data_IF_534292295953
#
_entry.id   IF_534292295953
#
_cell.length_a   1.000
_cell.length_b   1.000
_cell.length_c   1.000
_cell.angle_alpha   90.00
_cell.angle_beta   90.00
_cell.angle_gamma   90.00
#
_symmetry.space_group_name_H-M   'P 1'
#
loop_
_entity.id
_entity.type
_entity.pdbx_description
1 polymer ?
#
# COMPACT_ATOMS: atom_id res chain seq x y z
N UNK A 1 -17.68 40.72 37.68
CA UNK A 1 -17.86 38.63 37.41
C UNK A 1 -16.92 38.52 36.55
N UNK A 2 -15.29 38.07 36.38
CA UNK A 2 -14.85 37.75 35.52
C UNK A 2 -15.27 36.54 34.80
N UNK A 3 -15.59 36.62 33.46
CA UNK A 3 -16.06 35.38 32.69
C UNK A 3 -14.41 34.64 32.39
N UNK A 4 -14.82 33.56 32.64
CA UNK A 4 -13.78 32.12 32.58
C UNK A 4 -13.84 31.89 31.33
N UNK A 5 -13.23 32.23 30.55
CA UNK A 5 -13.49 31.16 28.76
C UNK A 5 -12.42 30.20 28.97
N UNK A 6 -13.02 28.57 29.24
CA UNK A 6 -11.96 27.32 29.28
C UNK A 6 -12.06 27.20 27.94
N UNK A 7 -10.86 27.00 27.40
CA UNK A 7 -10.65 26.91 25.92
C UNK A 7 -10.27 25.39 25.85
N UNK A 8 -11.57 24.45 25.19
CA UNK A 8 -11.51 23.33 25.03
C UNK A 8 -10.23 22.54 23.86
N UNK A 9 -9.38 22.56 24.81
CA UNK A 9 -8.36 21.82 23.56
C UNK A 9 -8.46 20.73 23.09
N UNK A 10 -9.01 20.88 21.83
CA UNK A 10 -9.47 19.22 21.11
C UNK A 10 -8.48 18.36 21.04
N UNK A 11 -8.19 17.67 21.82
CA UNK A 11 -6.77 16.61 21.35
C UNK A 11 -7.23 15.88 20.34
N UNK A 12 -6.55 15.85 18.98
CA UNK A 12 -6.44 15.58 17.96
C UNK A 12 -6.28 13.91 18.34
N UNK A 13 -6.78 12.85 18.84
CA UNK A 13 -6.50 11.91 18.60
C UNK A 13 -5.59 11.24 17.13
N UNK A 14 -4.48 11.32 17.13
CA UNK A 14 -3.63 10.69 15.68
C UNK A 14 -3.84 9.67 15.51
N UNK A 15 -4.79 8.76 14.97
CA UNK A 15 -4.75 7.51 15.36
C UNK A 15 -2.93 6.53 14.31
N UNK A 16 -2.01 6.29 14.90
CA UNK A 16 -0.85 5.98 14.63
C UNK A 16 -1.11 4.56 13.28
N UNK A 17 -2.15 4.33 13.15
CA UNK A 17 -2.23 2.97 12.53
C UNK A 17 -2.27 3.25 11.05
N UNK A 18 -1.96 4.59 10.53
CA UNK A 18 -1.82 4.87 9.15
C UNK A 18 -0.64 5.02 8.49
N UNK A 19 0.55 5.04 9.48
CA UNK A 19 1.84 5.56 9.52
C UNK A 19 2.36 4.24 9.02
N UNK A 20 2.26 3.47 9.90
CA UNK A 20 2.74 2.04 10.24
C UNK A 20 2.52 1.56 8.86
N UNK A 21 0.97 0.89 8.24
CA UNK A 21 0.59 0.52 7.10
C UNK A 21 1.53 1.36 5.72
N UNK A 22 1.24 2.40 5.18
CA UNK A 22 2.16 3.35 4.56
C UNK A 22 3.41 2.74 4.27
N UNK A 23 4.24 2.84 5.51
CA UNK A 23 5.70 2.50 5.75
C UNK A 23 5.99 0.96 5.09
N UNK A 24 5.17 0.43 5.17
CA UNK A 24 5.14 -1.57 5.30
C UNK A 24 5.09 -1.72 3.43
N UNK A 25 4.10 -0.90 2.91
CA UNK A 25 3.89 -0.49 1.58
C UNK A 25 4.92 -0.29 0.75
N UNK A 26 5.85 1.05 1.19
CA UNK A 26 6.98 1.28 0.60
C UNK A 26 7.65 0.28 0.68
N UNK A 27 8.22 0.34 1.70
CA UNK A 27 9.06 -1.29 1.69
C UNK A 27 8.79 -2.13 1.01
N UNK A 28 7.29 -2.71 0.85
CA UNK A 28 7.36 -3.68 0.11
C UNK A 28 7.68 -3.15 -1.54
N UNK A 29 7.58 -1.85 -2.08
CA UNK A 29 7.38 -1.65 -3.19
C UNK A 29 8.96 -1.07 -3.35
N UNK A 30 9.87 -0.88 -2.37
CA UNK A 30 11.33 -1.11 -2.42
C UNK A 30 11.95 -1.95 -2.55
N UNK A 31 11.43 -3.52 -1.74
CA UNK A 31 11.92 -4.60 -2.19
C UNK A 31 11.85 -5.36 -3.45
N UNK A 32 10.35 -5.25 -4.00
CA UNK A 32 10.13 -5.94 -5.34
C UNK A 32 10.78 -5.13 -6.61
N UNK A 33 11.10 -3.86 -6.43
CA UNK A 33 11.90 -2.97 -7.25
C UNK A 33 12.93 -3.10 -7.10
N UNK A 34 14.07 -3.33 -5.92
CA UNK A 34 15.27 -4.01 -6.14
C UNK A 34 15.22 -5.61 -6.48
N UNK A 35 14.77 -5.97 -5.96
CA UNK A 35 15.02 -7.91 -6.54
C UNK A 35 14.61 -7.41 -8.24
N UNK A 36 13.94 -7.18 -8.95
CA UNK A 36 13.42 -7.39 -10.12
C UNK A 36 14.50 -6.54 -11.32
N UNK A 37 15.04 -5.52 -10.80
CA UNK A 37 16.21 -4.63 -10.70
C UNK A 37 17.79 -5.15 -10.84
N UNK A 38 17.30 -6.08 -10.04
CA UNK A 38 19.10 -6.87 -9.67
C UNK A 38 19.58 -5.62 -8.25
N UNK A 39 19.13 -5.28 -7.82
CA UNK A 39 19.76 -4.28 -6.91
C UNK A 39 20.09 -5.48 -5.85
N UNK A 40 21.32 -4.82 -5.22
CA UNK A 40 21.65 -5.40 -3.39
C UNK A 40 19.85 -5.05 -2.82
N UNK A 41 20.03 -6.43 -2.37
CA UNK A 41 18.43 -6.05 -1.11
C UNK A 41 19.05 -5.82 0.07
N UNK A 42 18.55 -4.70 0.93
CA UNK A 42 19.21 -4.89 2.06
C UNK A 42 18.97 -5.87 3.17
N UNK A 43 20.00 -6.00 3.50
CA UNK A 43 20.30 -8.00 4.18
C UNK A 43 19.58 -7.40 5.64
N UNK A 44 19.28 -6.02 6.04
CA UNK A 44 18.44 -5.62 7.60
C UNK A 44 17.10 -6.27 7.74
N UNK A 45 16.21 -6.40 5.95
CA UNK A 45 15.31 -6.56 5.75
C UNK A 45 15.22 -8.50 5.57
N UNK A 46 14.96 -9.15 6.73
CA UNK A 46 14.89 -10.60 7.13
C UNK A 46 13.77 -10.66 6.00
N UNK A 47 13.54 -10.63 4.40
CA UNK A 47 12.76 -10.62 3.87
C UNK A 47 12.94 -12.47 3.24
N UNK A 48 12.62 -13.35 3.98
CA UNK A 48 12.38 -14.92 3.16
C UNK A 48 12.14 -14.59 2.05
N UNK A 49 10.84 -14.42 1.60
CA UNK A 49 9.71 -14.59 0.61
C UNK A 49 9.40 -12.85 0.09
N UNK A 50 9.12 -12.73 -1.14
CA UNK A 50 9.15 -11.74 -1.62
C UNK A 50 6.92 -11.91 -1.79
N UNK A 51 6.56 -12.88 -1.43
CA UNK A 51 5.03 -13.16 -1.29
C UNK A 51 4.51 -12.65 -0.75
N UNK A 52 4.17 -11.98 0.73
CA UNK A 52 4.20 -10.62 1.23
C UNK A 52 4.04 -9.57 0.95
N UNK A 53 5.17 -8.93 0.25
CA UNK A 53 5.54 -7.71 -0.46
C UNK A 53 4.89 -7.58 -1.79
N UNK A 54 4.22 -8.21 -2.69
CA UNK A 54 3.68 -8.54 -3.83
C UNK A 54 1.85 -8.73 -3.02
N UNK A 55 1.50 -9.38 -2.18
CA UNK A 55 0.61 -9.14 -1.78
C UNK A 55 0.14 -7.66 -1.17
N UNK A 56 1.05 -7.31 -0.36
CA UNK A 56 0.83 -5.76 0.05
C UNK A 56 0.83 -4.97 -1.41
N UNK A 57 1.95 -4.82 -2.36
CA UNK A 57 1.19 -4.09 -3.61
C UNK A 57 -0.20 -4.38 -4.15
N UNK A 58 -0.32 -5.79 -4.26
CA UNK A 58 -1.66 -5.65 -5.28
C UNK A 58 -2.99 -5.13 -4.42
N UNK A 59 -3.08 -5.08 -3.12
CA UNK A 59 -4.16 -4.65 -2.62
C UNK A 59 -3.75 -2.93 -2.34
N UNK A 60 -2.86 -2.34 -2.20
CA UNK A 60 -2.85 -0.80 -1.49
C UNK A 60 -2.00 -0.37 -2.84
N UNK A 61 -1.59 -0.93 -3.84
CA UNK A 61 -0.22 -0.38 -4.67
C UNK A 61 -1.32 1.20 -5.31
N UNK A 62 -1.94 1.07 -5.23
CA UNK A 62 -2.71 2.75 -5.99
C UNK A 62 -2.16 3.32 -4.98
N UNK A 63 -2.12 3.70 -3.60
CA UNK A 63 -2.07 4.67 -2.39
C UNK A 63 -0.52 4.91 -2.70
N UNK A 64 0.39 4.14 -3.49
CA UNK A 64 1.96 4.84 -3.89
C UNK A 64 2.25 5.98 -4.52
N UNK A 65 2.82 6.66 -4.27
CA UNK A 65 3.25 7.96 -5.07
C UNK A 65 3.14 7.44 -6.52
N UNK A 66 2.99 8.59 -7.82
CA UNK A 66 2.58 7.76 -9.60
C UNK A 66 4.25 7.42 -10.12
N UNK A 67 5.47 8.27 -9.62
CA UNK A 67 6.66 7.82 -9.63
C UNK A 67 7.04 6.28 -9.48
N UNK A 68 6.89 5.93 -7.91
CA UNK A 68 6.81 4.83 -8.14
C UNK A 68 5.97 3.69 -8.38
N UNK A 69 4.95 3.84 -8.71
CA UNK A 69 3.83 3.17 -9.68
C UNK A 69 4.35 2.97 -10.88
N UNK A 70 4.74 4.09 -11.39
CA UNK A 70 5.43 3.79 -13.02
C UNK A 70 6.59 2.75 -12.91
N UNK A 71 7.09 3.25 -12.03
CA UNK A 71 8.52 1.98 -11.73
C UNK A 71 7.74 0.63 -11.74
N UNK A 72 7.06 0.10 -11.22
CA UNK A 72 6.21 -0.86 -10.86
C UNK A 72 5.73 -1.44 -12.39
N UNK A 73 5.00 -0.55 -12.83
CA UNK A 73 4.66 -0.64 -14.24
C UNK A 73 5.92 -1.70 -15.33
N UNK A 74 6.90 -0.76 -15.34
CA UNK A 74 7.95 -0.87 -16.02
C UNK A 74 8.07 -2.26 -15.56
N UNK A 75 8.38 -3.03 -14.42
CA UNK A 75 8.39 -4.39 -14.24
C UNK A 75 7.07 -5.49 -14.17
N UNK A 76 5.91 -4.64 -14.68
CA UNK A 76 5.22 -5.66 -14.72
C UNK A 76 3.74 -6.06 -14.54
N UNK A 77 3.83 -4.84 -13.10
CA UNK A 77 2.69 -4.19 -12.52
C UNK A 77 1.46 -3.76 -13.30
N UNK A 78 0.30 -3.79 -12.74
CA UNK A 78 -0.89 -2.64 -13.67
C UNK A 78 -1.89 -2.43 -12.35
N UNK A 79 -1.91 -0.93 -12.33
CA UNK A 79 -2.69 -0.81 -11.53
C UNK A 79 -3.98 0.59 -12.21
N UNK A 80 -3.60 -0.11 -13.64
CA UNK A 80 -4.80 0.61 -14.64
C UNK A 80 -5.54 -0.55 -14.81
N UNK A 81 -5.88 -1.41 -14.32
CA UNK A 81 -6.25 -2.79 -14.62
C UNK A 81 -7.86 -2.58 -14.09
N UNK A 82 -9.36 -2.52 -15.01
CA UNK A 82 -10.64 -2.65 -14.30
C UNK A 82 -10.21 -4.26 -13.18
N UNK A 83 -10.49 -4.31 -11.84
CA UNK A 83 -11.19 -4.95 -11.39
C UNK A 83 -11.91 -5.82 -11.55
N UNK A 84 -11.91 -7.41 -12.28
CA UNK A 84 -12.55 -8.10 -12.66
C UNK A 84 -13.32 -9.22 -11.56
N UNK A 85 -14.43 -8.90 -11.47
CA UNK A 85 -15.04 -9.42 -10.15
C UNK A 85 -15.96 -10.57 -11.20
N UNK A 86 -14.99 -11.75 -10.58
CA UNK A 86 -15.28 -12.81 -11.39
C UNK A 86 -16.72 -13.26 -10.79
N UNK A 87 -17.51 -13.30 -9.82
CA UNK A 87 -18.04 -13.60 -8.67
C UNK A 87 -19.11 -12.74 -9.50
N UNK A 88 -19.57 -12.09 -10.51
CA UNK A 88 -20.40 -11.62 -10.93
C UNK A 88 -20.67 -12.11 -12.16
N UNK A 89 -19.63 -12.42 -13.04
CA UNK A 89 -19.99 -13.87 -14.17
C UNK A 89 -20.29 -14.79 -13.52
N UNK A 90 -20.07 -15.60 -13.29
CA UNK A 90 -20.64 -17.07 -12.41
C UNK A 90 -22.22 -16.67 -12.59
N UNK A 91 -23.05 -15.76 -12.11
CA UNK A 91 -24.23 -16.00 -11.55
C UNK A 91 -25.30 -16.07 -12.58
N UNK A 92 -24.59 -15.17 -14.01
CA UNK A 92 -25.12 -14.48 -15.19
C UNK A 92 -25.35 -15.77 -16.30
N UNK A 93 -24.30 -17.40 -15.86
CA UNK A 93 -24.53 -18.22 -16.40
C UNK A 93 -25.59 -19.64 -15.52
N UNK A 94 -26.04 -19.32 -14.54
CA UNK A 94 -26.60 -20.34 -13.76
C UNK A 94 -28.57 -19.87 -13.99
N UNK A 95 -29.08 -19.75 -15.26
CA UNK A 95 -30.08 -19.57 -15.99
C UNK A 95 -31.02 -20.70 -16.72
#
# INVERSE_FOLDING_TARGET
MKKLITLISSLSFITPSSTENQSYLIESAQLVLNIFNRQTVNPEFNWRDITPALHEISIHGHSLPEVTQNQLESIGFNFSGSIINRTLDMRSHAS
#
